data_IF_982221863000
#
_entry.id   IF_982221863000
#
_cell.length_a   1.000
_cell.length_b   1.000
_cell.length_c   1.000
_cell.angle_alpha   90.00
_cell.angle_beta   90.00
_cell.angle_gamma   90.00
#
_symmetry.space_group_name_H-M   'P 1'
#
loop_
_entity.id
_entity.type
_entity.pdbx_description
1 polymer ?
#
# COMPACT_ATOMS: atom_id res chain seq x y z
N UNK A 1 10.41 -0.80 -9.98
CA UNK A 1 11.07 -1.83 -8.93
C UNK A 1 11.33 -0.26 -7.81
N UNK A 2 10.37 0.38 -7.05
CA UNK A 2 10.71 1.51 -6.73
C UNK A 2 10.66 1.24 -5.00
N UNK A 3 10.06 0.20 -4.43
CA UNK A 3 9.68 -0.10 -2.85
C UNK A 3 11.07 -0.58 -2.16
N UNK A 4 11.99 -0.36 -3.05
CA UNK A 4 13.24 -1.17 -2.27
C UNK A 4 14.43 0.48 -2.24
N UNK A 5 14.52 1.32 -3.01
CA UNK A 5 15.63 2.20 -3.07
C UNK A 5 15.01 3.65 -2.23
N UNK A 6 13.71 3.61 -2.20
CA UNK A 6 13.39 5.23 -2.20
C UNK A 6 12.28 4.52 -0.50
N UNK A 7 12.61 5.58 0.37
CA UNK A 7 11.92 5.53 1.90
C UNK A 7 10.32 6.22 1.31
N UNK A 8 9.76 5.44 2.37
CA UNK A 8 8.70 4.95 2.16
C UNK A 8 7.24 6.66 1.91
N UNK A 9 7.74 7.53 2.53
CA UNK A 9 7.63 9.06 2.93
C UNK A 9 7.60 10.03 1.70
N UNK A 10 9.12 9.02 0.95
CA UNK A 10 9.37 10.25 -0.50
C UNK A 10 8.32 9.54 -1.99
N UNK A 11 7.61 8.52 -1.62
CA UNK A 11 7.08 7.44 -2.61
C UNK A 11 6.18 8.50 -3.65
N UNK A 12 4.85 9.57 -2.58
CA UNK A 12 4.32 10.15 -3.09
C UNK A 12 5.00 11.19 -3.69
N UNK A 13 5.74 11.97 -3.53
CA UNK A 13 6.48 13.11 -4.03
C UNK A 13 7.25 12.12 -5.72
N UNK A 14 7.22 11.05 -5.97
CA UNK A 14 7.91 10.48 -7.13
C UNK A 14 6.58 10.28 -7.88
N UNK A 15 5.91 9.27 -7.47
CA UNK A 15 4.49 8.16 -7.62
C UNK A 15 3.58 8.87 -7.09
N UNK A 16 2.71 9.92 -7.45
CA UNK A 16 1.41 10.11 -6.80
C UNK A 16 0.46 9.67 -7.66
N UNK A 17 0.37 9.13 -8.87
CA UNK A 17 -1.13 8.53 -9.48
C UNK A 17 -0.81 7.54 -10.16
N UNK A 18 -1.77 5.78 -10.33
CA UNK A 18 -1.08 4.76 -10.93
C UNK A 18 -2.74 4.88 -11.61
N UNK A 19 -2.08 4.73 -13.20
CA UNK A 19 -3.59 4.49 -14.02
C UNK A 19 -3.30 2.81 -14.42
N UNK A 20 -3.95 1.84 -14.46
CA UNK A 20 -4.31 0.72 -14.96
C UNK A 20 -4.87 0.67 -16.74
N UNK A 21 -3.73 0.65 -17.59
CA UNK A 21 -4.78 0.60 -18.46
C UNK A 21 -5.13 -1.25 -19.29
N UNK A 22 -6.00 -1.43 -19.40
CA UNK A 22 -6.08 -2.55 -20.37
C UNK A 22 -6.88 -2.45 -21.57
N UNK A 23 -6.62 -3.19 -22.41
CA UNK A 23 -7.13 -2.84 -24.13
C UNK A 23 -7.13 -1.77 -24.53
N UNK A 24 -6.59 -0.78 -24.13
CA UNK A 24 -6.66 0.43 -25.00
C UNK A 24 -7.72 1.54 -24.14
N UNK A 25 -8.39 0.65 -23.17
CA UNK A 25 -9.09 1.29 -22.24
C UNK A 25 -8.80 2.16 -20.66
N UNK A 26 -9.07 2.77 -19.86
CA UNK A 26 -8.95 3.18 -18.32
C UNK A 26 -9.20 1.98 -17.59
N UNK A 27 -8.64 1.41 -17.35
CA UNK A 27 -9.46 -0.09 -16.23
C UNK A 27 -9.28 0.53 -14.87
N UNK A 28 -8.56 1.12 -14.07
CA UNK A 28 -8.63 1.73 -12.66
C UNK A 28 -7.37 2.92 -12.71
N UNK A 29 -8.00 3.62 -11.65
CA UNK A 29 -7.33 5.19 -11.46
C UNK A 29 -7.02 4.60 -10.00
N UNK A 30 -5.44 4.99 -9.66
CA UNK A 30 -5.32 5.07 -7.74
C UNK A 30 -4.40 5.88 -7.60
N UNK A 31 -4.83 6.90 -6.87
CA UNK A 31 -3.87 7.80 -6.04
C UNK A 31 -3.28 7.61 -5.00
N UNK A 32 -1.81 7.96 -4.69
CA UNK A 32 -1.21 7.63 -3.19
C UNK A 32 -1.46 8.46 -2.57
N UNK A 33 -1.06 8.01 -1.11
CA UNK A 33 -1.43 9.28 0.26
C UNK A 33 -0.58 9.09 1.00
N UNK A 34 0.26 9.68 1.66
CA UNK A 34 0.70 9.46 2.90
C UNK A 34 0.21 10.04 4.12
N UNK A 35 -0.11 9.35 5.14
CA UNK A 35 -0.96 9.57 5.78
C UNK A 35 -0.12 8.82 7.62
N UNK A 36 -0.04 9.45 8.83
CA UNK A 36 0.08 8.83 9.61
C UNK A 36 -0.72 8.10 10.44
N UNK A 37 -0.99 6.97 10.49
CA UNK A 37 -2.09 6.31 11.22
C UNK A 37 -1.63 4.85 12.00
N UNK A 38 -2.55 3.94 12.48
CA UNK A 38 -1.98 2.68 13.17
C UNK A 38 -2.33 1.85 11.99
N UNK A 39 -1.73 0.75 11.27
CA UNK A 39 -1.62 0.10 10.30
C UNK A 39 -2.99 -1.00 10.76
N UNK A 40 -4.12 -1.04 9.84
CA UNK A 40 -5.38 -2.61 9.93
C UNK A 40 -4.89 -3.80 10.48
N UNK A 41 -3.48 -3.93 10.37
CA UNK A 41 -3.49 -5.39 10.99
C UNK A 41 -2.66 -5.33 12.06
N UNK A 42 -2.39 -4.19 12.79
CA UNK A 42 -2.12 -3.83 14.31
C UNK A 42 -2.91 -3.50 15.44
N UNK A 43 -3.36 -3.95 16.45
CA UNK A 43 -4.22 -4.29 17.33
C UNK A 43 -3.83 -3.50 18.66
N UNK A 44 -2.65 -2.83 18.70
CA UNK A 44 -1.54 -1.86 19.58
C UNK A 44 -1.58 -0.39 19.23
N UNK A 45 -2.61 0.43 19.65
CA UNK A 45 -2.70 1.85 19.54
C UNK A 45 -1.53 2.69 19.32
N UNK A 46 -0.78 2.11 20.51
CA UNK A 46 0.41 3.21 20.53
C UNK A 46 1.82 3.04 19.80
N UNK A 47 1.43 2.64 18.39
CA UNK A 47 2.38 2.94 16.99
C UNK A 47 1.89 3.45 15.87
N UNK A 48 1.59 4.67 16.15
CA UNK A 48 1.28 5.47 14.78
C UNK A 48 2.80 5.70 14.05
N UNK A 49 2.20 5.17 12.73
CA UNK A 49 3.28 5.13 12.39
C UNK A 49 3.42 5.92 10.73
N UNK A 50 4.26 6.28 9.88
CA UNK A 50 3.87 6.74 8.80
C UNK A 50 3.94 5.62 7.95
N UNK A 51 2.35 5.55 6.72
CA UNK A 51 1.90 4.97 6.16
C UNK A 51 1.76 5.74 4.86
N UNK A 52 1.58 4.98 3.63
CA UNK A 52 1.42 5.33 2.26
C UNK A 52 0.05 4.35 1.97
N UNK A 53 -1.31 4.95 2.03
CA UNK A 53 -2.16 5.03 1.33
C UNK A 53 -2.51 4.76 0.15
N UNK A 54 -2.58 3.68 -1.10
CA UNK A 54 -3.36 3.59 -2.51
C UNK A 54 -4.55 3.80 -2.20
N UNK A 55 -5.23 5.02 -2.62
CA UNK A 55 -7.05 5.20 -2.67
C UNK A 55 -7.42 4.68 -4.16
N UNK A 56 -8.59 4.15 -4.43
CA UNK A 56 -8.84 4.17 -5.77
C UNK A 56 -9.63 6.19 -6.03
N UNK A 57 -9.54 6.15 -6.78
CA UNK A 57 -9.73 7.57 -7.64
C UNK A 57 -11.41 7.88 -7.49
N UNK A 58 -12.14 7.25 -7.71
CA UNK A 58 -13.50 6.95 -7.88
C UNK A 58 -14.44 6.94 -6.74
N UNK A 59 -13.65 6.78 -5.56
CA UNK A 59 -14.53 6.43 -4.79
C UNK A 59 -13.71 6.71 -3.19
N UNK A 60 -12.17 7.26 -3.24
CA UNK A 60 -11.61 7.42 -2.30
C UNK A 60 -11.51 6.77 -1.08
N UNK A 61 -12.00 5.78 -1.45
CA UNK A 61 -11.36 4.81 -0.72
C UNK A 61 -10.15 3.88 -0.22
N UNK A 62 -9.31 3.71 0.43
CA UNK A 62 -7.99 3.11 0.82
C UNK A 62 -8.08 1.35 0.20
N UNK A 63 -7.60 0.98 -0.87
CA UNK A 63 -7.54 0.09 -0.99
C UNK A 63 -6.18 -0.98 -0.53
N UNK A 64 -5.68 -0.10 -0.47
CA UNK A 64 -3.94 -0.74 0.00
C UNK A 64 -3.44 -0.08 1.06
N UNK A 65 -2.59 -0.20 1.89
CA UNK A 65 -1.74 -0.04 2.79
C UNK A 65 0.06 -0.43 2.68
N UNK A 66 0.72 0.53 2.45
CA UNK A 66 1.93 0.25 2.52
C UNK A 66 2.34 0.69 3.94
N UNK A 67 3.22 -0.14 4.42
CA UNK A 67 3.56 0.16 5.68
C UNK A 67 5.34 -0.54 5.80
N UNK A 68 6.24 -0.14 7.11
CA UNK A 68 7.21 -0.93 6.94
C UNK A 68 6.91 -1.40 8.27
N UNK A 69 7.77 -3.05 8.67
CA UNK A 69 7.61 -3.60 9.84
C UNK A 69 8.91 -4.04 9.69
N UNK A 70 10.20 -3.85 10.82
CA UNK A 70 11.06 -3.97 11.07
C UNK A 70 11.81 -3.30 9.97
N UNK A 71 12.82 -4.16 9.42
CA UNK A 71 13.47 -3.72 7.79
C UNK A 71 12.53 -4.20 6.57
N UNK A 72 11.24 -4.53 7.02
CA UNK A 72 10.94 -4.97 5.61
C UNK A 72 9.32 -4.55 5.16
N UNK A 73 9.47 -3.89 3.83
CA UNK A 73 8.01 -3.49 3.51
C UNK A 73 7.24 -4.34 3.48
N UNK A 74 5.87 -3.76 4.06
CA UNK A 74 4.61 -4.80 4.08
C UNK A 74 3.16 -4.01 3.42
N UNK A 75 2.47 -4.61 2.15
CA UNK A 75 1.35 -4.45 1.61
C UNK A 75 0.49 -5.26 2.01
N UNK A 76 -0.58 -4.44 2.58
CA UNK A 76 -2.27 -4.93 3.04
C UNK A 76 -2.87 -4.38 2.07
N UNK A 77 -3.95 -5.64 1.63
CA UNK A 77 -5.33 -5.37 1.03
C UNK A 77 -5.66 -5.00 1.85
N UNK A 78 -6.54 -3.67 1.94
CA UNK A 78 -7.65 -3.79 2.41
C UNK A 78 -9.42 -4.55 2.20
N UNK A 79 -9.17 -4.70 0.66
CA UNK A 79 -10.25 -4.79 0.14
C UNK A 79 -10.60 -6.83 0.03
N UNK A 80 -9.03 -7.22 0.40
CA UNK A 80 -9.63 -8.31 1.27
C UNK A 80 -10.03 -8.31 3.18
N UNK A 81 -9.40 -7.00 3.69
CA UNK A 81 -9.55 -7.47 5.49
C UNK A 81 -10.99 -7.79 5.20
N UNK A 82 -12.43 -6.84 4.36
CA UNK A 82 -13.29 -7.38 4.47
C UNK A 82 -14.04 -8.69 4.14
N UNK A 83 -12.73 -9.69 3.81
CA UNK A 83 -13.22 -10.95 3.28
C UNK A 83 -12.07 -12.04 3.93
N UNK A 84 -12.34 -12.05 5.08
CA UNK A 84 -11.20 -13.15 5.83
C UNK A 84 -10.06 -13.56 4.86
N UNK A 85 -8.53 -12.93 5.67
CA UNK A 85 -6.94 -13.42 5.11
C UNK A 85 -6.82 -14.77 4.83
N UNK A 86 -5.79 -14.88 4.16
CA UNK A 86 -4.55 -15.20 4.35
C UNK A 86 -2.84 -14.15 3.98
N UNK A 87 -2.30 -13.35 5.34
CA UNK A 87 -1.37 -12.96 4.93
C UNK A 87 0.02 -13.73 4.12
N UNK A 88 0.20 -13.60 2.48
CA UNK A 88 1.34 -14.16 1.87
C UNK A 88 2.60 -13.56 1.80
N UNK A 89 3.63 -13.58 2.63
CA UNK A 89 5.14 -13.10 2.30
C UNK A 89 5.40 -13.53 1.13
N UNK A 90 6.01 -13.02 0.25
CA UNK A 90 6.36 -13.51 -0.90
C UNK A 90 7.83 -13.81 -0.27
N UNK A 91 8.24 -15.05 0.06
CA UNK A 91 9.63 -15.29 0.00
C UNK A 91 10.27 -15.66 -1.19
N UNK A 92 11.10 -14.54 -1.98
CA UNK A 92 11.61 -15.08 -3.36
C UNK A 92 13.26 -15.78 -2.95
N UNK A 93 13.18 -16.89 -2.39
CA UNK A 93 14.33 -17.21 -2.62
C UNK A 93 15.64 -16.52 -3.41
N UNK A 94 16.29 -16.18 -2.73
CA UNK A 94 18.08 -15.80 -3.66
C UNK A 94 18.33 -17.77 -3.76
N UNK A 95 19.11 -17.87 -5.32
CA UNK A 95 20.06 -18.70 -5.25
C UNK A 95 20.95 -17.87 -5.45
#
# INVERSE_FOLDING_TARGET
>A
RLLGRVQLGMIPMIVDTVIFIKDGEISQVYSLRSSIKVPSGMRDEDLARPLVEVLDFETEEPVYEIYTFGDQVVISDLRELHREAPFRYSRKRCR
#
